data_IF_580802394684
#
_entry.id   IF_580802394684
#
_cell.length_a   1.000
_cell.length_b   1.000
_cell.length_c   1.000
_cell.angle_alpha   90.00
_cell.angle_beta   90.00
_cell.angle_gamma   90.00
#
_symmetry.space_group_name_H-M   'P 1'
#
loop_
_entity.id
_entity.type
_entity.pdbx_description
1 polymer ?
#
# COMPACT_ATOMS: atom_id res chain seq x y z
N UNK A 1 37.78 17.65 -14.69
CA UNK A 1 36.96 18.53 -14.84
C UNK A 1 36.48 18.26 -15.90
N UNK A 2 35.16 17.94 -15.35
CA UNK A 2 33.75 17.60 -17.04
C UNK A 2 33.34 19.10 -16.96
N UNK A 3 32.86 19.53 -18.27
CA UNK A 3 32.23 20.48 -18.74
C UNK A 3 31.06 21.36 -18.22
N UNK A 4 30.79 22.36 -17.75
CA UNK A 4 28.98 22.37 -17.74
C UNK A 4 28.38 22.40 -18.61
N UNK A 5 28.55 22.55 -20.05
CA UNK A 5 27.87 22.28 -20.86
C UNK A 5 27.22 20.80 -21.66
N UNK A 6 27.94 20.10 -20.47
CA UNK A 6 27.55 19.01 -20.74
C UNK A 6 26.47 18.46 -19.59
N UNK A 7 26.22 19.01 -18.59
CA UNK A 7 25.27 18.95 -17.75
C UNK A 7 24.00 19.06 -17.86
N UNK A 8 23.91 20.53 -18.66
CA UNK A 8 22.71 21.52 -19.30
C UNK A 8 22.04 20.68 -20.35
N UNK A 9 22.65 19.68 -21.42
CA UNK A 9 22.93 19.31 -22.35
C UNK A 9 21.59 18.00 -22.09
N UNK A 10 21.90 17.07 -20.57
CA UNK A 10 21.63 15.66 -20.05
C UNK A 10 20.33 15.94 -19.74
N UNK A 11 20.32 17.19 -18.87
CA UNK A 11 19.61 17.84 -17.96
C UNK A 11 18.19 17.82 -19.01
N UNK A 12 18.22 18.89 -20.04
CA UNK A 12 17.35 19.14 -21.13
C UNK A 12 16.12 17.70 -22.12
N UNK A 13 17.91 16.91 -22.02
CA UNK A 13 16.95 15.60 -22.51
C UNK A 13 16.43 14.52 -21.63
N UNK A 14 16.84 14.78 -20.79
CA UNK A 14 15.89 14.36 -19.17
C UNK A 14 14.84 14.69 -19.16
N UNK A 15 14.44 16.41 -19.15
CA UNK A 15 13.33 17.03 -18.68
C UNK A 15 12.39 16.63 -20.09
N UNK A 16 12.86 16.80 -21.08
CA UNK A 16 12.33 15.91 -22.17
C UNK A 16 11.57 14.89 -22.84
N UNK A 17 12.18 14.14 -22.16
CA UNK A 17 11.90 12.65 -21.45
C UNK A 17 10.95 12.27 -20.84
N UNK A 18 11.19 13.41 -19.52
CA UNK A 18 9.97 13.01 -18.80
C UNK A 18 8.28 13.75 -19.06
N UNK A 19 8.50 14.62 -19.69
CA UNK A 19 7.35 15.59 -20.61
C UNK A 19 6.96 14.76 -21.56
N UNK A 20 7.62 13.98 -22.32
CA UNK A 20 7.27 12.91 -23.31
C UNK A 20 6.58 11.67 -22.35
N UNK A 21 6.62 11.25 -21.56
CA UNK A 21 6.52 9.97 -20.61
C UNK A 21 4.83 10.99 -19.85
N UNK A 22 4.96 12.17 -19.52
CA UNK A 22 3.85 12.78 -18.91
C UNK A 22 3.34 12.89 -19.65
N UNK A 23 2.80 13.41 -21.10
CA UNK A 23 1.92 13.41 -21.97
C UNK A 23 1.37 12.27 -22.52
N UNK A 24 1.94 10.90 -22.88
CA UNK A 24 2.13 9.88 -23.39
C UNK A 24 0.88 9.13 -22.13
N UNK A 25 0.95 9.18 -20.67
CA UNK A 25 0.78 8.52 -19.74
C UNK A 25 -1.00 9.26 -19.44
N UNK A 26 -0.97 10.87 -19.80
CA UNK A 26 -2.31 11.42 -19.43
C UNK A 26 -3.27 10.98 -21.02
N UNK A 27 -2.35 11.28 -22.02
CA UNK A 27 -3.67 10.30 -23.39
C UNK A 27 -4.29 9.10 -23.29
N UNK A 28 -2.95 7.82 -22.43
CA UNK A 28 -4.08 6.73 -21.98
C UNK A 28 -4.87 6.85 -20.96
N UNK A 29 -4.81 7.68 -19.95
CA UNK A 29 -5.87 7.72 -18.61
C UNK A 29 -7.10 8.00 -19.94
N UNK A 30 -7.13 9.46 -20.63
CA UNK A 30 -7.75 9.55 -21.49
C UNK A 30 -9.12 8.54 -22.19
N UNK A 31 -8.41 7.73 -22.87
CA UNK A 31 -8.11 6.73 -23.83
C UNK A 31 -8.95 5.51 -23.03
N UNK A 32 -8.29 5.19 -21.76
CA UNK A 32 -9.06 4.48 -20.95
C UNK A 32 -10.55 4.65 -20.11
N UNK A 33 -10.70 6.18 -19.80
CA UNK A 33 -11.50 6.96 -19.13
C UNK A 33 -12.91 6.71 -20.61
N UNK A 34 -12.66 6.78 -21.88
CA UNK A 34 -13.37 6.67 -22.78
C UNK A 34 -13.82 5.52 -23.31
N UNK A 35 -12.84 4.46 -22.95
CA UNK A 35 -12.74 3.01 -22.65
C UNK A 35 -14.06 2.34 -21.71
N UNK A 36 -13.72 2.93 -21.04
CA UNK A 36 -14.63 2.68 -19.76
C UNK A 36 -16.08 2.87 -19.93
N UNK A 37 -16.38 4.03 -20.38
CA UNK A 37 -17.70 4.97 -20.39
C UNK A 37 -18.28 4.08 -21.96
N UNK A 38 -17.60 3.80 -22.60
CA UNK A 38 -18.53 3.40 -23.56
C UNK A 38 -19.10 1.35 -23.35
N UNK A 39 -18.18 1.04 -22.64
CA UNK A 39 -18.14 -0.44 -21.77
C UNK A 39 -19.64 -0.20 -21.10
N UNK A 40 -19.37 1.24 -19.81
CA UNK A 40 -20.61 1.08 -19.46
C UNK A 40 -22.12 1.51 -20.11
N UNK A 41 -21.95 2.35 -21.79
CA UNK A 41 -23.08 2.81 -22.29
C UNK A 41 -23.29 1.25 -23.17
N UNK A 42 -22.49 0.91 -23.47
CA UNK A 42 -22.84 -1.24 -23.98
C UNK A 42 -23.44 -1.72 -22.90
N UNK A 43 -23.21 -1.77 -21.55
CA UNK A 43 -24.16 -2.42 -21.04
C UNK A 43 -25.35 -2.10 -19.93
N UNK A 44 -25.60 -0.80 -20.45
CA UNK A 44 -26.88 0.27 -20.11
C UNK A 44 -27.91 -0.10 -21.55
N UNK A 45 -27.13 -0.01 -22.65
CA UNK A 45 -27.75 -0.67 -23.67
C UNK A 45 -28.79 -1.76 -23.91
N UNK A 46 -27.64 -2.69 -23.59
CA UNK A 46 -28.31 -4.47 -23.21
C UNK A 46 -29.54 -4.47 -22.08
N UNK A 47 -29.70 -3.47 -21.57
CA UNK A 47 -30.74 -3.30 -20.56
C UNK A 47 -32.30 -3.08 -20.58
N UNK A 48 -32.11 -2.43 -22.25
CA UNK A 48 -33.80 -1.98 -22.98
C UNK A 48 -34.15 -2.47 -24.50
N UNK A 49 -33.96 -3.86 -24.02
CA UNK A 49 -34.59 -4.38 -25.19
C UNK A 49 -35.13 -6.04 -24.89
N UNK A 50 -36.90 -5.60 -24.21
CA UNK A 50 -37.36 -6.77 -23.77
C UNK A 50 -38.51 -6.08 -24.44
N UNK A 51 -38.92 -6.43 -25.98
CA UNK A 51 -40.01 -6.38 -26.83
C UNK A 51 -39.66 -5.27 -28.20
N UNK A 52 -39.03 -6.15 -28.99
CA UNK A 52 -39.78 -5.78 -30.50
C UNK A 52 -38.88 -6.58 -31.23
N UNK A 53 -39.60 -7.75 -32.45
CA UNK A 53 -39.51 -8.41 -33.31
C UNK A 53 -38.36 -7.19 -34.56
N UNK A 54 -37.31 -7.74 -34.88
CA UNK A 54 -37.08 -8.13 -36.43
C UNK A 54 -35.90 -8.05 -36.43
N UNK A 55 -36.18 -9.41 -37.39
CA UNK A 55 -34.81 -10.00 -37.79
C UNK A 55 -33.95 -8.97 -38.98
N UNK A 56 -32.62 -9.10 -38.41
CA UNK A 56 -31.33 -8.87 -39.81
C UNK A 56 -30.17 -9.53 -39.71
N UNK A 57 -29.90 -10.48 -40.14
CA UNK A 57 -28.57 -10.87 -40.84
C UNK A 57 -27.43 -9.92 -40.41
N UNK A 58 -26.12 -10.59 -39.60
CA UNK A 58 -24.85 -10.68 -39.89
C UNK A 58 -24.51 -12.13 -40.28
N UNK A 59 -24.00 -12.29 -41.30
CA UNK A 59 -23.05 -13.94 -41.24
C UNK A 59 -22.10 -14.01 -40.83
N UNK A 60 -21.01 -14.64 -40.14
CA UNK A 60 -19.71 -14.98 -40.48
C UNK A 60 -19.47 -17.13 -40.12
N UNK A 61 -18.96 -17.15 -41.02
CA UNK A 61 -18.49 -18.58 -42.49
C UNK A 61 -18.30 -19.42 -40.90
N UNK A 62 -19.57 -20.84 -41.52
CA UNK A 62 -18.86 -22.61 -40.99
C UNK A 62 -17.83 -22.73 -41.18
N UNK A 63 -16.81 -23.73 -40.42
CA UNK A 63 -16.11 -24.43 -40.57
C UNK A 63 -16.24 -25.71 -40.53
N UNK A 64 -16.29 -26.37 -41.71
CA UNK A 64 -17.08 -27.65 -41.95
C UNK A 64 -15.87 -28.90 -41.31
N UNK A 65 -16.63 -29.91 -40.15
CA UNK A 65 -16.03 -30.97 -39.48
C UNK A 65 -16.93 -31.90 -39.47
N UNK A 66 -16.85 -33.30 -40.61
CA UNK A 66 -17.96 -34.28 -40.65
C UNK A 66 -18.67 -35.01 -39.54
N UNK A 67 -19.48 -35.12 -40.26
CA UNK A 67 -20.32 -36.27 -39.73
C UNK A 67 -19.99 -37.79 -38.88
N UNK A 68 -20.35 -38.42 -37.71
CA UNK A 68 -20.45 -39.82 -37.94
C UNK A 68 -21.61 -39.86 -36.94
N UNK A 69 -22.08 -40.10 -37.99
CA UNK A 69 -24.15 -40.99 -37.58
C UNK A 69 -24.13 -41.96 -36.24
N UNK A 70 -24.64 -41.72 -35.24
CA UNK A 70 -24.67 -42.74 -34.23
C UNK A 70 -25.89 -42.82 -33.54
N UNK A 71 -27.29 -43.95 -33.48
CA UNK A 71 -28.52 -43.40 -32.76
C UNK A 71 -28.72 -43.09 -31.69
N UNK A 72 -29.99 -42.74 -31.51
CA UNK A 72 -31.29 -42.05 -30.37
C UNK A 72 -30.69 -43.41 -29.14
N UNK A 73 -30.74 -42.99 -27.89
CA UNK A 73 -31.58 -43.55 -27.01
C UNK A 73 -31.92 -42.35 -25.99
N UNK A 74 -32.94 -41.91 -25.13
CA UNK A 74 -33.75 -41.94 -24.00
C UNK A 74 -32.20 -40.84 -22.76
N UNK A 75 -33.02 -40.00 -22.90
CA UNK A 75 -33.08 -38.93 -21.50
C UNK A 75 -32.66 -39.78 -20.58
N UNK A 76 -31.46 -39.02 -20.13
CA UNK A 76 -30.80 -38.46 -18.66
C UNK A 76 -30.55 -37.44 -18.66
N UNK A 77 -31.29 -36.52 -17.44
CA UNK A 77 -31.04 -35.34 -17.18
C UNK A 77 -29.44 -34.90 -17.12
N UNK A 78 -28.37 -34.85 -17.70
CA UNK A 78 -27.16 -34.31 -17.52
C UNK A 78 -27.13 -33.05 -16.41
N UNK A 79 -27.80 -33.69 -14.88
CA UNK A 79 -27.24 -33.39 -13.98
C UNK A 79 -25.79 -32.15 -14.13
N UNK A 80 -25.85 -30.70 -14.72
CA UNK A 80 -24.84 -29.85 -14.85
C UNK A 80 -23.91 -29.58 -13.50
N UNK A 81 -23.12 -30.11 -13.23
CA UNK A 81 -22.55 -30.30 -11.71
C UNK A 81 -22.19 -29.06 -12.07
N UNK A 82 -22.71 -28.13 -11.45
CA UNK A 82 -22.29 -26.69 -10.96
C UNK A 82 -21.52 -26.60 -10.07
N UNK A 83 -19.94 -26.64 -11.10
CA UNK A 83 -18.68 -26.55 -9.83
C UNK A 83 -18.95 -24.95 -9.28
N UNK A 84 -19.21 -25.05 -8.08
CA UNK A 84 -19.09 -23.88 -7.11
C UNK A 84 -18.07 -22.88 -7.88
N UNK A 85 -18.46 -21.84 -8.43
CA UNK A 85 -17.02 -20.96 -8.62
C UNK A 85 -16.53 -20.59 -7.16
N UNK A 86 -15.47 -20.58 -6.91
CA UNK A 86 -14.52 -20.03 -5.96
C UNK A 86 -15.21 -18.96 -5.58
N UNK A 87 -15.74 -18.20 -4.60
CA UNK A 87 -16.38 -17.45 -3.64
C UNK A 87 -15.15 -16.32 -4.09
N UNK A 88 -14.98 -15.28 -5.05
CA UNK A 88 -13.77 -14.07 -5.18
C UNK A 88 -14.15 -13.76 -4.21
N UNK A 89 -13.07 -12.98 -2.68
CA UNK A 89 -12.93 -11.74 -1.95
C UNK A 89 -13.05 -10.38 -2.94
N UNK A 90 -14.30 -10.03 -2.39
CA UNK A 90 -14.63 -8.80 -2.42
C UNK A 90 -13.23 -7.86 -3.13
N UNK A 91 -13.47 -7.08 -4.17
CA UNK A 91 -12.16 -6.08 -4.60
C UNK A 91 -12.29 -5.10 -3.55
N UNK A 92 -11.03 -4.54 -3.15
CA UNK A 92 -11.08 -3.65 -2.24
C UNK A 92 -11.11 -2.23 -3.63
N UNK A 93 -11.49 -1.03 -3.44
CA UNK A 93 -11.55 0.35 -4.18
C UNK A 93 -10.26 0.12 -4.61
N UNK A 94 -9.26 0.69 -3.39
CA UNK A 94 -7.91 0.59 -4.23
C UNK A 94 -7.26 -0.43 -5.01
N UNK A 95 -7.52 -1.81 -5.11
CA UNK A 95 -7.66 -2.52 -5.58
C UNK A 95 -7.94 -2.79 -7.04
N UNK A 96 -8.92 -1.85 -7.16
CA UNK A 96 -9.75 -1.50 -9.02
C UNK A 96 -8.75 -0.84 -9.00
N UNK A 97 -8.41 0.38 -8.51
CA UNK A 97 -7.97 1.68 -9.15
C UNK A 97 -6.09 1.31 -9.54
N UNK A 98 -5.85 0.40 -8.78
CA UNK A 98 -4.09 0.08 -8.86
C UNK A 98 -4.08 -1.33 -10.33
N UNK A 99 -5.49 -1.82 -10.33
CA UNK A 99 -5.28 -2.34 -12.01
C UNK A 99 -5.33 -1.98 -12.79
N UNK A 100 -6.43 -1.17 -12.66
CA UNK A 100 -6.30 0.49 -14.08
C UNK A 100 -5.53 0.51 -14.24
N UNK A 101 -4.88 1.64 -13.42
CA UNK A 101 -3.88 2.04 -13.52
C UNK A 101 -2.46 1.50 -13.90
N UNK A 102 -2.56 0.51 -13.52
CA UNK A 102 -1.31 -0.53 -13.81
C UNK A 102 -1.26 -1.26 -15.02
N UNK A 103 -2.50 -1.50 -15.56
CA UNK A 103 -2.73 -1.59 -16.99
C UNK A 103 -2.25 -0.85 -18.05
N UNK A 104 -2.62 0.42 -17.61
CA UNK A 104 -1.91 1.90 -18.43
C UNK A 104 -0.46 1.62 -18.48
N UNK A 105 0.25 1.41 -17.15
CA UNK A 105 1.48 1.52 -17.13
C UNK A 105 1.88 0.12 -18.18
N UNK A 106 1.63 -1.21 -17.90
CA UNK A 106 2.00 -2.07 -18.60
C UNK A 106 1.89 -2.00 -20.13
N UNK A 107 0.44 -1.75 -20.59
CA UNK A 107 0.16 -1.63 -21.94
C UNK A 107 1.55 -0.95 -22.99
N UNK A 108 2.20 0.15 -21.83
CA UNK A 108 3.46 1.04 -22.26
C UNK A 108 4.49 1.12 -21.72
N UNK A 109 4.98 -0.47 -21.33
CA UNK A 109 5.96 -0.99 -20.60
C UNK A 109 7.06 -0.37 -22.29
N UNK A 110 7.53 0.22 -22.62
CA UNK A 110 8.73 0.22 -23.84
C UNK A 110 9.51 0.70 -23.08
N UNK A 111 10.40 1.39 -22.20
CA UNK A 111 11.85 1.54 -21.27
C UNK A 111 11.85 2.11 -20.02
N UNK A 112 10.97 2.49 -19.35
CA UNK A 112 10.80 3.43 -18.22
C UNK A 112 9.96 2.95 -16.95
N UNK A 113 10.04 1.60 -16.65
CA UNK A 113 9.02 1.13 -15.73
C UNK A 113 9.17 1.99 -14.09
N UNK A 114 9.96 2.56 -13.88
CA UNK A 114 10.30 3.10 -12.45
C UNK A 114 9.55 4.65 -12.42
N UNK A 115 9.73 5.25 -13.67
CA UNK A 115 9.07 6.62 -13.25
C UNK A 115 7.47 6.17 -14.07
N UNK A 116 7.17 5.89 -14.56
CA UNK A 116 5.84 5.36 -15.42
C UNK A 116 4.74 4.69 -13.75
N UNK A 117 5.58 3.62 -12.73
CA UNK A 117 5.09 3.05 -11.71
C UNK A 117 5.00 4.65 -10.82
N UNK A 118 5.81 5.17 -10.64
CA UNK A 118 6.20 5.90 -9.44
C UNK A 118 4.92 7.15 -10.03
N UNK A 119 4.96 7.94 -11.24
CA UNK A 119 3.92 8.42 -11.72
C UNK A 119 1.91 8.03 -11.70
N UNK A 120 2.50 7.10 -11.67
CA UNK A 120 1.02 5.79 -11.96
C UNK A 120 0.82 6.35 -10.23
N UNK A 121 0.98 6.03 -9.07
CA UNK A 121 1.09 6.33 -7.61
C UNK A 121 1.13 7.38 -7.29
N UNK A 122 1.14 8.33 -7.83
CA UNK A 122 1.31 9.94 -7.51
C UNK A 122 0.15 10.25 -8.14
N UNK A 123 -0.62 9.82 -9.15
CA UNK A 123 -1.80 9.95 -9.67
C UNK A 123 -3.13 9.83 -8.98
N UNK A 124 -2.86 8.01 -8.40
CA UNK A 124 -3.75 7.84 -7.72
C UNK A 124 -4.00 8.50 -6.35
N UNK A 125 -2.57 8.96 -5.77
CA UNK A 125 -2.88 10.06 -4.41
C UNK A 125 -3.79 11.19 -4.51
N UNK A 126 -3.13 12.13 -6.24
CA UNK A 126 -3.42 13.10 -5.99
C UNK A 126 -5.03 13.63 -6.72
N UNK A 127 -5.49 12.60 -7.88
CA UNK A 127 -6.77 12.27 -8.35
C UNK A 127 -8.04 11.15 -7.58
N UNK A 128 -7.16 10.15 -7.61
CA UNK A 128 -8.59 9.45 -7.22
C UNK A 128 -8.92 9.17 -5.36
N UNK A 129 -7.23 9.51 -4.62
CA UNK A 129 -7.05 8.75 -3.37
C UNK A 129 -6.77 10.25 -2.52
N UNK A 130 -7.64 11.73 -2.59
CA UNK A 130 -7.17 13.00 -2.44
C UNK A 130 -7.62 12.62 -1.22
N UNK A 131 -7.93 12.07 -0.14
CA UNK A 131 -8.47 12.25 1.04
C UNK A 131 -7.38 11.66 1.79
N UNK A 132 -6.58 10.67 1.38
CA UNK A 132 -5.59 10.15 1.54
C UNK A 132 -3.95 10.64 1.61
N UNK A 133 -4.19 11.93 0.61
CA UNK A 133 -2.79 12.35 0.03
C UNK A 133 -1.87 12.71 0.98
N UNK A 134 -2.22 13.89 2.63
CA UNK A 134 -1.44 14.34 3.65
C UNK A 134 -0.84 12.86 3.96
N UNK A 135 -1.44 11.82 4.10
CA UNK A 135 -1.01 10.20 4.46
C UNK A 135 -0.11 9.64 4.04
N UNK A 136 -0.05 9.69 2.47
CA UNK A 136 1.12 9.06 1.53
C UNK A 136 2.13 9.98 1.34
N UNK A 137 1.79 11.75 1.82
CA UNK A 137 3.37 12.24 1.57
C UNK A 137 3.97 12.68 2.74
N UNK A 138 3.27 12.13 4.30
CA UNK A 138 4.44 12.43 5.40
C UNK A 138 4.35 11.38 5.88
N UNK A 139 3.86 10.01 5.24
CA UNK A 139 4.47 8.82 5.51
C UNK A 139 5.83 8.24 4.46
N UNK A 140 5.91 8.85 3.49
CA UNK A 140 6.85 8.79 2.75
C UNK A 140 6.54 7.10 2.00
N UNK A 141 4.92 7.60 2.27
CA UNK A 141 4.71 5.69 1.65
C UNK A 141 4.94 5.28 0.32
N UNK A 142 4.84 6.51 -1.22
CA UNK A 142 4.67 6.32 -2.36
C UNK A 142 6.16 5.58 -2.38
N UNK A 143 7.61 5.99 -1.75
CA UNK A 143 8.79 5.49 -1.95
C UNK A 143 8.56 3.92 -1.52
N UNK A 144 8.03 3.56 -0.79
CA UNK A 144 8.05 2.17 -0.39
C UNK A 144 7.16 1.15 -0.94
N UNK A 145 5.75 1.75 -1.12
CA UNK A 145 5.21 1.53 -2.29
C UNK A 145 5.22 0.94 -3.80
N UNK A 146 6.37 1.59 -4.28
CA UNK A 146 6.96 1.67 -5.68
C UNK A 146 7.83 0.43 -6.16
N UNK A 147 8.46 -0.12 -5.32
CA UNK A 147 9.19 -1.47 -5.73
C UNK A 147 8.31 -2.46 -5.58
N UNK A 148 7.12 -2.19 -4.54
CA UNK A 148 6.07 -3.41 -4.71
C UNK A 148 5.25 -3.64 -5.98
N UNK A 149 4.79 -1.98 -6.54
CA UNK A 149 4.05 -1.91 -7.43
C UNK A 149 4.82 -2.25 -8.66
N UNK A 150 5.72 -2.35 -8.84
CA UNK A 150 6.72 -2.27 -9.80
C UNK A 150 6.66 -3.82 -10.30
N UNK A 151 7.10 -4.47 -9.45
CA UNK A 151 6.98 -5.85 -9.31
C UNK A 151 5.16 -6.88 -10.12
N UNK A 152 4.73 -5.97 -9.28
CA UNK A 152 3.11 -6.79 -9.89
C UNK A 152 2.87 -6.43 -10.97
N UNK A 153 3.33 -5.34 -11.81
CA UNK A 153 3.31 -4.33 -12.99
C UNK A 153 4.03 -5.89 -13.96
N UNK A 154 5.27 -5.84 -13.56
CA UNK A 154 6.73 -6.50 -14.20
C UNK A 154 7.12 -7.47 -13.31
N UNK A 155 6.85 -8.77 -12.98
CA UNK A 155 7.18 -10.04 -11.72
C UNK A 155 8.66 -10.41 -12.76
N UNK A 156 9.48 -9.44 -12.41
CA UNK A 156 10.93 -10.40 -12.67
C UNK A 156 12.04 -10.43 -11.56
N UNK A 157 12.51 -11.23 -11.50
CA UNK A 157 14.08 -11.41 -10.21
C UNK A 157 14.66 -10.62 -9.84
N UNK A 158 14.81 -9.42 -10.81
CA UNK A 158 15.07 -7.86 -10.73
C UNK A 158 14.18 -6.95 -10.30
N UNK A 159 13.36 -7.04 -10.02
CA UNK A 159 12.08 -6.52 -9.63
C UNK A 159 11.67 -6.94 -8.09
N UNK A 160 11.67 -8.49 -8.06
CA UNK A 160 11.82 -9.24 -7.04
C UNK A 160 12.95 -8.47 -5.29
N UNK A 161 13.41 -8.52 -6.46
CA UNK A 161 14.87 -8.28 -5.29
C UNK A 161 14.98 -6.53 -4.86
N UNK A 162 14.17 -5.93 -5.45
CA UNK A 162 14.05 -4.75 -5.09
C UNK A 162 13.11 -4.19 -3.93
N UNK A 163 12.34 -5.35 -3.87
CA UNK A 163 11.30 -5.24 -2.42
C UNK A 163 11.86 -5.77 -1.24
N UNK A 164 11.66 -4.66 -0.85
CA UNK A 164 12.18 -4.60 1.10
C UNK A 164 11.68 -6.21 1.91
N UNK A 165 12.78 -6.57 2.55
CA UNK A 165 12.23 -8.09 2.94
C UNK A 165 10.66 -8.20 3.35
N UNK A 166 9.97 -7.38 4.39
CA UNK A 166 9.29 -7.64 5.19
C UNK A 166 7.69 -6.99 3.95
N UNK A 167 8.29 -6.97 2.80
CA UNK A 167 7.19 -6.84 1.91
C UNK A 167 7.36 -7.99 0.85
N UNK A 168 7.94 -8.68 0.45
CA UNK A 168 8.58 -9.40 -0.44
C UNK A 168 7.21 -10.57 -1.01
N UNK A 169 6.62 -11.24 -1.54
CA UNK A 169 5.50 -11.70 -1.54
C UNK A 169 5.78 -13.08 -1.15
N UNK A 170 4.66 -13.77 0.21
CA UNK A 170 5.09 -14.97 0.57
C UNK A 170 4.60 -15.98 -0.47
N UNK A 171 4.79 -17.43 0.24
CA UNK A 171 4.83 -18.41 -0.71
C UNK A 171 3.39 -18.53 -1.08
N UNK A 172 2.22 -18.14 -0.09
CA UNK A 172 0.89 -18.24 -0.51
C UNK A 172 0.69 -16.96 -1.11
N UNK A 173 0.87 -16.14 -1.37
CA UNK A 173 0.52 -15.17 -1.96
C UNK A 173 0.94 -15.38 -3.25
N UNK A 174 2.52 -15.79 -3.73
CA UNK A 174 2.58 -16.63 -5.15
C UNK A 174 1.92 -17.73 -5.39
N UNK A 175 1.36 -18.15 -4.73
CA UNK A 175 -0.02 -19.47 -5.25
C UNK A 175 -1.25 -19.51 -4.93
N UNK A 176 -2.16 -18.29 -4.73
CA UNK A 176 -3.34 -18.08 -4.66
C UNK A 176 -2.99 -16.93 -5.13
N UNK A 177 -4.66 -16.32 -5.56
CA UNK A 177 -5.16 -15.34 -5.93
C UNK A 177 -5.33 -14.64 -4.91
N UNK A 178 -4.92 -13.14 -4.78
CA UNK A 178 -4.62 -12.34 -3.95
C UNK A 178 -5.05 -11.00 -4.68
N UNK A 179 -5.39 -9.64 -3.96
CA UNK A 179 -6.22 -8.52 -4.64
C UNK A 179 -4.59 -7.32 -4.23
N UNK A 180 -4.01 -6.86 -5.33
CA UNK A 180 -2.84 -6.24 -5.16
C UNK A 180 -2.56 -4.96 -3.88
N UNK A 181 -3.52 -4.47 -3.32
CA UNK A 181 -3.39 -3.78 -2.54
C UNK A 181 -2.68 -4.51 -0.74
N UNK A 182 -2.89 -5.58 -0.78
CA UNK A 182 -2.63 -6.71 0.38
C UNK A 182 -1.23 -6.28 0.22
N UNK A 183 -0.63 -6.85 -0.87
CA UNK A 183 1.33 -6.39 -1.15
C UNK A 183 1.49 -5.32 -0.02
N UNK A 184 0.61 -4.06 0.10
CA UNK A 184 1.03 -3.12 0.59
C UNK A 184 1.11 -2.89 2.77
N UNK A 185 0.72 -4.16 2.53
CA UNK A 185 0.94 -4.56 4.23
C UNK A 185 1.82 -5.30 4.42
N UNK A 186 3.05 -4.39 5.67
CA UNK A 186 4.18 -5.02 6.05
C UNK A 186 4.54 -6.13 6.57
N UNK A 187 3.22 -6.94 7.00
CA UNK A 187 3.21 -8.00 7.47
C UNK A 187 2.71 -9.13 6.76
N UNK A 188 3.51 -9.87 6.61
CA UNK A 188 3.42 -11.30 6.21
C UNK A 188 2.40 -11.78 6.44
N UNK A 189 2.19 -12.14 7.81
CA UNK A 189 1.39 -13.51 8.38
C UNK A 189 -0.32 -12.74 8.21
N UNK A 190 -0.13 -11.50 8.69
CA UNK A 190 -1.23 -10.81 8.38
C UNK A 190 -2.11 -10.86 6.84
N UNK A 191 -0.88 -10.88 5.67
CA UNK A 191 -1.27 -10.95 4.36
C UNK A 191 -1.85 -11.94 4.06
N UNK A 192 -1.17 -13.36 4.31
CA UNK A 192 -1.38 -14.39 4.38
C UNK A 192 -2.64 -14.77 5.17
N UNK A 193 -3.21 -14.47 6.40
CA UNK A 193 -4.73 -14.35 6.87
C UNK A 193 -5.72 -14.06 5.80
N UNK A 194 -5.21 -12.73 5.76
CA UNK A 194 -6.23 -11.87 4.45
C UNK A 194 -6.71 -12.87 3.17
N UNK A 195 -5.21 -13.45 2.27
CA UNK A 195 -5.71 -14.27 1.84
C UNK A 195 -6.65 -15.38 1.79
N UNK A 196 -6.45 -16.18 2.97
CA UNK A 196 -7.35 -17.32 3.78
C UNK A 196 -8.75 -17.18 4.26
N UNK A 197 -8.99 -15.70 4.90
CA UNK A 197 -10.25 -15.16 5.27
C UNK A 197 -10.92 -13.81 4.19
N UNK A 198 -10.21 -13.84 3.30
CA UNK A 198 -10.72 -12.38 1.93
C UNK A 198 -12.37 -12.43 1.76
N UNK A 199 -13.03 -14.06 2.40
CA UNK A 199 -14.57 -13.43 1.87
C UNK A 199 -15.32 -13.35 3.14
N UNK A 200 -14.37 -13.18 4.28
CA UNK A 200 -15.38 -12.86 5.63
C UNK A 200 -15.06 -11.17 5.79
N UNK A 201 -13.72 -10.86 5.23
CA UNK A 201 -13.30 -9.58 5.91
C UNK A 201 -13.31 -8.62 4.33
N UNK A 202 -13.91 -7.33 4.81
CA UNK A 202 -13.61 -6.46 3.58
C UNK A 202 -11.86 -5.40 3.37
N UNK A 203 -11.36 -5.80 2.52
CA UNK A 203 -10.20 -5.11 2.35
C UNK A 203 -10.11 -3.79 2.61
N UNK A 204 -10.66 -2.99 1.80
CA UNK A 204 -11.36 -1.65 1.90
C UNK A 204 -10.98 -1.25 4.08
N UNK A 205 -12.18 -1.70 3.98
CA UNK A 205 -12.26 -1.45 5.79
C UNK A 205 -10.69 -1.90 6.70
N UNK A 206 -10.03 -2.61 6.31
CA UNK A 206 -8.65 -3.18 6.70
C UNK A 206 -7.75 -2.22 6.56
N UNK A 207 -7.65 -1.86 5.44
CA UNK A 207 -6.79 -0.83 4.71
C UNK A 207 -6.86 0.05 5.72
N UNK A 208 -8.20 0.74 5.65
CA UNK A 208 -8.70 2.01 6.12
C UNK A 208 -8.43 1.94 7.63
N UNK A 209 -8.53 0.63 8.57
CA UNK A 209 -7.97 0.79 9.96
C UNK A 209 -7.15 0.81 10.11
N UNK A 210 -6.55 -0.08 9.16
CA UNK A 210 -4.77 0.02 9.90
C UNK A 210 -4.19 1.49 9.45
N UNK A 211 -4.48 2.36 8.44
CA UNK A 211 -3.90 3.38 8.85
C UNK A 211 -4.23 4.24 9.68
N UNK A 212 -5.55 3.95 9.92
CA UNK A 212 -5.31 4.83 11.34
C UNK A 212 -5.14 4.06 12.83
N UNK A 213 -4.24 3.24 12.43
CA UNK A 213 -3.89 2.24 14.44
C UNK A 213 -3.03 2.40 14.26
N UNK A 214 -2.11 2.74 12.30
CA UNK A 214 -0.33 2.69 13.02
C UNK A 214 0.19 3.21 14.36
N UNK A 215 1.06 2.84 15.44
CA UNK A 215 1.95 3.29 15.90
C UNK A 215 3.58 3.38 16.08
N UNK A 216 4.05 4.15 17.08
CA UNK A 216 5.52 3.96 17.21
C UNK A 216 5.56 3.34 18.51
N UNK A 217 6.32 2.83 18.52
CA UNK A 217 6.85 1.88 19.69
C UNK A 217 8.40 2.57 20.25
N UNK A 218 8.12 3.32 21.62
CA UNK A 218 9.27 4.28 21.87
C UNK A 218 9.81 3.57 22.83
N UNK A 219 11.17 2.61 23.49
CA UNK A 219 11.46 2.37 24.50
C UNK A 219 11.82 3.61 25.71
N UNK A 220 10.97 3.04 27.04
CA UNK A 220 11.80 3.87 27.91
C UNK A 220 12.95 4.01 28.56
N UNK A 221 13.79 4.19 27.23
CA UNK A 221 15.32 4.46 27.83
C UNK A 221 15.15 5.54 28.78
N UNK A 222 16.22 5.03 30.04
CA UNK A 222 16.85 6.32 30.74
C UNK A 222 17.91 6.83 29.73
N UNK A 223 17.90 7.70 29.31
CA UNK A 223 18.99 8.66 28.67
C UNK A 223 19.90 8.80 29.88
N UNK A 224 21.06 7.52 30.01
CA UNK A 224 22.71 7.17 30.40
C UNK A 224 23.30 7.99 29.55
N UNK A 225 23.49 9.41 29.00
CA UNK A 225 24.38 9.89 28.52
C UNK A 225 24.56 10.67 29.89
N UNK A 226 25.12 10.16 31.12
CA UNK A 226 26.44 10.75 31.63
C UNK A 226 27.55 9.83 30.75
N UNK A 227 28.10 10.60 30.03
CA UNK A 227 29.58 10.63 29.82
C UNK A 227 30.57 10.13 31.06
N UNK A 228 31.04 9.16 31.01
CA UNK A 228 32.09 9.11 32.76
C UNK A 228 33.39 9.89 32.30
N UNK A 229 33.32 11.05 33.08
CA UNK A 229 33.99 11.85 33.45
C UNK A 229 35.37 10.87 34.04
N UNK A 230 36.40 10.49 33.43
CA UNK A 230 37.09 9.61 33.47
C UNK A 230 37.71 9.72 35.16
N UNK A 231 37.17 9.31 36.27
CA UNK A 231 38.07 8.85 37.18
C UNK A 231 38.47 7.57 37.34
N UNK A 232 39.80 7.29 36.71
CA UNK A 232 40.31 6.13 36.82
C UNK A 232 41.06 5.51 38.13
N UNK A 233 40.13 5.48 38.83
CA UNK A 233 40.36 4.97 40.29
C UNK A 233 39.72 3.61 40.85
N UNK A 234 38.55 3.07 40.00
CA UNK A 234 37.92 2.10 40.35
C UNK A 234 38.44 0.36 39.79
N UNK A 235 39.01 0.00 39.04
CA UNK A 235 39.94 -0.93 39.39
C UNK A 235 40.29 -0.98 40.55
N UNK A 236 39.25 -2.20 41.34
CA UNK A 236 40.00 -2.97 41.89
C UNK A 236 38.85 -3.57 43.12
N UNK A 237 37.64 -3.96 43.08
CA UNK A 237 36.60 -4.52 43.78
C UNK A 237 36.16 -5.93 42.94
N UNK A 238 35.95 -6.81 43.75
CA UNK A 238 35.31 -8.09 42.98
C UNK A 238 33.44 -8.03 43.00
N UNK A 239 33.10 -8.28 41.46
CA UNK A 239 31.70 -8.14 40.76
C UNK A 239 31.05 -9.54 41.84
N UNK A 240 30.24 -8.41 42.70
CA UNK A 240 29.19 -9.61 42.92
C UNK A 240 27.92 -9.98 42.46
N UNK A 241 27.84 -10.84 41.34
CA UNK A 241 26.35 -10.86 40.35
C UNK A 241 25.30 -10.61 41.40
N UNK A 242 24.62 -9.68 41.71
CA UNK A 242 23.32 -9.03 42.23
C UNK A 242 22.40 -9.62 40.97
N UNK A 243 21.71 -10.37 41.37
CA UNK A 243 20.37 -10.99 40.19
C UNK A 243 19.94 -9.76 40.05
N UNK A 244 19.57 -8.48 38.93
CA UNK A 244 19.26 -7.89 38.82
C UNK A 244 17.54 -8.37 38.21
N UNK A 245 16.74 -8.25 38.95
CA UNK A 245 15.46 -8.24 38.41
C UNK A 245 15.23 -7.35 37.61
N UNK A 246 15.18 -8.25 36.24
CA UNK A 246 14.62 -7.96 34.77
C UNK A 246 13.33 -6.55 34.96
N UNK A 247 13.54 -5.33 35.24
CA UNK A 247 12.36 -4.35 35.09
C UNK A 247 12.00 -4.07 33.69
N UNK A 248 10.45 -4.55 34.06
CA UNK A 248 9.58 -4.69 32.77
C UNK A 248 10.03 -3.41 31.81
N UNK A 249 10.69 -3.32 30.51
CA UNK A 249 10.89 -2.18 29.86
C UNK A 249 9.40 -1.83 29.44
N UNK A 250 9.19 -0.96 29.86
CA UNK A 250 7.89 -0.07 29.77
C UNK A 250 8.01 0.93 28.26
N UNK A 251 7.26 0.18 27.32
CA UNK A 251 7.00 0.95 25.77
C UNK A 251 5.81 2.11 26.17
N UNK A 252 6.47 3.02 25.92
CA UNK A 252 5.28 4.33 25.29
C UNK A 252 5.00 4.09 24.35
N UNK A 253 3.39 3.88 23.68
CA UNK A 253 3.15 4.10 22.09
C UNK A 253 2.57 5.43 21.78
N UNK A 254 3.50 5.66 20.72
CA UNK A 254 2.20 7.30 19.84
C UNK A 254 1.88 7.04 18.63
N UNK A 255 0.25 7.71 18.07
CA UNK A 255 -0.50 7.19 16.89
C UNK A 255 0.39 7.97 15.84
N UNK A 256 0.48 7.18 15.22
CA UNK A 256 1.58 7.80 13.62
C UNK A 256 0.49 9.46 13.13
N UNK A 257 -0.99 8.87 13.02
CA UNK A 257 -2.09 9.88 13.12
C UNK A 257 -2.24 11.20 14.12
N UNK A 258 -1.39 10.70 15.08
CA UNK A 258 -1.48 12.23 15.72
C UNK A 258 -0.72 13.01 15.34
N UNK A 259 0.81 12.56 14.57
CA UNK A 259 1.83 13.29 14.47
C UNK A 259 1.51 13.80 13.23
N UNK A 260 0.46 13.05 11.79
CA UNK A 260 0.43 13.85 10.66
C UNK A 260 -0.88 14.98 10.79
N UNK A 261 -1.57 14.73 11.79
CA UNK A 261 -2.77 16.17 12.66
C UNK A 261 -1.79 17.06 12.85
N UNK A 262 -0.25 16.50 13.22
CA UNK A 262 0.14 17.74 14.02
C UNK A 262 0.60 18.75 13.11
N UNK A 263 1.22 17.71 11.67
CA UNK A 263 2.01 18.23 10.30
C UNK A 263 0.90 18.82 9.98
N UNK A 264 0.10 18.66 9.25
CA UNK A 264 -0.92 19.56 8.90
C UNK A 264 -1.55 20.90 9.83
N UNK A 265 -1.14 20.81 11.01
CA UNK A 265 -1.80 21.85 11.76
C UNK A 265 -1.01 22.99 11.30
N UNK A 266 0.51 22.61 11.84
CA UNK A 266 1.51 23.61 11.47
C UNK A 266 1.53 24.69 9.94
N UNK A 267 1.21 23.37 8.92
CA UNK A 267 1.14 23.63 7.33
C UNK A 267 0.27 24.94 7.34
N UNK A 268 -1.07 24.69 7.45
CA UNK A 268 -2.16 25.13 7.67
C UNK A 268 -2.08 26.62 8.04
N UNK A 269 -1.45 26.59 9.41
CA UNK A 269 -0.98 27.66 10.20
C UNK A 269 0.17 28.92 9.62
N UNK A 270 1.00 29.01 8.98
CA UNK A 270 1.97 29.74 8.20
C UNK A 270 1.07 31.17 7.74
N UNK A 271 -0.25 30.81 7.83
CA UNK A 271 -0.82 32.64 7.48
C UNK A 271 -0.41 33.47 8.69
N UNK A 272 -0.46 34.98 7.82
CA UNK A 272 -0.39 35.75 8.95
C UNK A 272 -1.67 36.08 10.09
N UNK A 273 -1.86 35.69 11.18
CA UNK A 273 -2.85 36.50 12.52
C UNK A 273 -2.61 35.19 13.73
N UNK A 274 -2.23 36.85 14.52
CA UNK A 274 -2.17 36.85 15.29
C UNK A 274 -3.57 36.16 16.45
N UNK A 275 -3.04 35.01 16.90
CA UNK A 275 -4.09 34.42 18.35
C UNK A 275 -2.78 33.28 18.50
N UNK A 276 -2.30 34.21 19.82
CA UNK A 276 -1.51 32.88 21.08
C UNK A 276 -2.99 32.08 21.56
N UNK A 277 -2.77 30.93 21.29
CA UNK A 277 -3.34 29.94 22.37
C UNK A 277 -2.49 28.57 22.49
N UNK A 278 -2.50 28.06 23.27
CA UNK A 278 -1.51 26.82 23.91
C UNK A 278 -1.22 25.90 22.81
N UNK A 279 -0.61 26.02 22.43
CA UNK A 279 -0.59 25.11 21.01
C UNK A 279 0.56 24.37 21.49
N UNK A 280 -0.15 23.00 21.51
CA UNK A 280 0.29 21.79 22.57
C UNK A 280 2.05 21.01 21.20
N UNK A 281 2.90 21.54 21.96
CA UNK A 281 3.70 21.67 20.79
C UNK A 281 4.64 20.18 21.34
N UNK A 282 4.31 19.08 19.88
CA UNK A 282 5.10 17.84 20.09
C UNK A 282 6.53 18.29 20.56
N UNK A 283 7.51 17.21 21.34
CA UNK A 283 8.81 17.56 21.40
C UNK A 283 9.66 17.64 20.58
N UNK A 284 10.89 17.66 20.32
CA UNK A 284 11.45 18.03 19.44
C UNK A 284 12.73 16.40 18.88
N UNK A 285 12.54 15.94 20.70
CA UNK A 285 13.29 14.39 20.18
C UNK A 285 11.89 13.16 19.52
N UNK A 286 10.74 13.55 20.21
CA UNK A 286 9.84 12.54 19.81
C UNK A 286 9.56 12.19 18.06
N UNK A 287 9.50 14.13 17.96
CA UNK A 287 9.42 14.40 16.48
C UNK A 287 10.46 13.71 15.22
N UNK A 288 11.80 13.54 15.63
CA UNK A 288 13.07 12.91 15.49
C UNK A 288 13.00 11.48 15.01
N UNK A 289 12.33 11.16 16.25
CA UNK A 289 11.76 9.29 16.19
C UNK A 289 10.67 9.25 15.46
N UNK A 290 9.63 10.01 14.98
CA UNK A 290 8.84 9.45 13.80
C UNK A 290 9.94 10.14 12.61
N UNK A 291 10.23 11.18 12.41
CA UNK A 291 11.20 10.91 10.94
C UNK A 291 11.83 10.19 10.84
N UNK A 292 12.66 9.41 12.04
CA UNK A 292 13.86 8.49 11.63
C UNK A 292 12.99 7.30 11.30
N UNK A 293 12.09 6.82 11.91
CA UNK A 293 11.11 5.21 11.73
C UNK A 293 10.76 5.50 10.33
N UNK A 294 9.96 6.74 10.13
CA UNK A 294 9.27 6.87 8.52
C UNK A 294 10.33 7.02 7.68
N UNK A 295 11.84 7.13 7.66
CA UNK A 295 12.69 6.99 6.66
C UNK A 295 13.12 5.87 7.04
N UNK A 296 13.11 4.78 8.21
CA UNK A 296 13.61 3.80 8.43
C UNK A 296 12.37 2.82 7.09
N UNK A 297 13.17 2.11 6.66
CA UNK A 297 12.68 0.79 5.60
C UNK A 297 12.54 -0.84 6.72
N UNK A 298 13.07 -0.95 7.65
CA UNK A 298 13.28 -1.63 8.03
C UNK A 298 12.07 -2.22 9.41
N UNK A 299 11.61 -0.52 10.42
CA UNK A 299 11.35 -0.67 11.28
C UNK A 299 9.97 -0.01 11.14
N UNK A 300 8.99 -1.22 10.94
CA UNK A 300 7.81 -0.60 10.37
C UNK A 300 6.89 -0.20 11.82
N UNK A 301 5.48 0.95 11.58
CA UNK A 301 4.99 1.25 12.53
C UNK A 301 4.31 0.02 12.75
N UNK A 302 3.71 -0.36 14.10
CA UNK A 302 2.91 -1.52 14.56
C UNK A 302 1.37 -1.19 14.75
N UNK A 303 0.79 -2.16 14.91
CA UNK A 303 -0.80 -1.67 15.48
C UNK A 303 -1.46 -1.46 16.41
N UNK A 304 -2.25 -0.73 16.64
CA UNK A 304 -2.98 -0.89 17.96
C UNK A 304 -3.43 -2.05 18.18
N UNK A 305 -3.81 -2.56 19.41
CA UNK A 305 -4.85 -3.80 19.71
C UNK A 305 -6.04 -3.35 19.27
N UNK A 306 -6.39 -2.57 19.17
CA UNK A 306 -8.12 -2.04 18.83
C UNK A 306 -8.49 -2.46 17.41
N UNK A 307 -7.16 -2.48 16.43
CA UNK A 307 -7.09 -3.01 15.06
C UNK A 307 -7.42 -4.29 15.15
N UNK A 308 -7.10 -5.39 16.19
CA UNK A 308 -7.25 -6.79 15.85
C UNK A 308 -8.37 -7.54 16.63
N UNK A 309 -8.88 -6.05 17.85
CA UNK A 309 -10.22 -6.44 18.15
C UNK A 309 -11.55 -6.39 17.24
N UNK A 310 -11.42 -4.93 16.13
CA UNK A 310 -11.97 -5.52 15.27
C UNK A 310 -11.85 -6.31 14.51
N UNK A 311 -10.67 -6.59 14.02
CA UNK A 311 -9.96 -8.04 12.87
C UNK A 311 -9.70 -8.90 13.78
N UNK A 312 -10.18 -9.72 14.33
CA UNK A 312 -9.52 -10.71 15.05
C UNK A 312 -8.92 -12.13 14.41
N UNK A 313 -9.32 -12.23 13.26
CA UNK A 313 -8.98 -13.19 12.29
C UNK A 313 -7.47 -12.78 12.01
N UNK A 314 -7.11 -11.28 12.09
CA UNK A 314 -5.90 -10.76 11.75
C UNK A 314 -5.30 -10.70 12.61
N UNK A 315 -5.20 -11.39 13.77
CA UNK A 315 -3.95 -11.15 14.95
C UNK A 315 -2.58 -11.77 14.75
N UNK A 316 -1.85 -10.73 14.85
CA UNK A 316 0.04 -11.23 14.45
C UNK A 316 0.55 -10.43 15.43
N UNK A 317 1.58 -11.33 16.36
CA UNK A 317 2.20 -10.92 17.57
C UNK A 317 3.27 -9.93 17.00
N UNK A 318 3.74 -10.14 15.87
CA UNK A 318 5.06 -9.34 14.83
C UNK A 318 4.11 -7.73 14.76
N UNK A 319 3.19 -7.41 14.63
CA UNK A 319 2.24 -6.88 14.06
C UNK A 319 1.43 -5.71 14.84
N UNK A 320 1.35 -6.52 16.40
CA UNK A 320 0.60 -5.51 17.13
C UNK A 320 1.51 -4.76 18.39
N UNK A 321 1.26 -3.63 18.43
CA UNK A 321 2.39 -2.54 19.56
C UNK A 321 2.04 -2.87 20.62
N UNK A 322 2.96 -2.78 21.20
CA UNK A 322 2.99 -3.22 22.92
C UNK A 322 3.32 -1.95 23.69
N UNK A 323 2.58 -1.62 24.63
CA UNK A 323 3.14 -0.63 25.78
C UNK A 323 1.91 0.42 26.20
N UNK A 324 2.40 1.49 26.69
CA UNK A 324 1.06 2.35 27.23
C UNK A 324 1.32 3.47 26.52
N UNK A 325 -0.42 3.51 25.79
CA UNK A 325 -0.49 4.67 24.59
C UNK A 325 -0.53 6.38 25.71
N UNK A 326 0.05 7.35 24.74
CA UNK A 326 0.36 8.42 25.28
C UNK A 326 0.00 9.15 24.19
N UNK A 327 -0.74 10.43 24.22
CA UNK A 327 -0.74 11.53 22.96
C UNK A 327 0.66 11.93 23.09
N UNK A 328 0.71 12.62 21.44
CA UNK A 328 2.12 13.64 21.55
C UNK A 328 1.79 14.83 21.85
N UNK A 329 1.02 15.25 22.31
CA UNK A 329 0.29 16.34 23.25
C UNK A 329 0.17 16.43 24.83
N UNK A 330 0.76 14.82 25.30
CA UNK A 330 0.74 14.70 26.56
C UNK A 330 2.06 15.60 26.96
N UNK A 331 2.57 16.69 26.87
CA UNK A 331 4.03 17.11 27.76
C UNK A 331 4.09 16.71 29.27
N UNK A 332 4.39 15.69 29.68
CA UNK A 332 5.34 15.99 31.09
C UNK A 332 5.90 17.20 31.82
#
# INVERSE_FOLDING_TARGET
MASPLYDIAEERKSAHAIALIERKFQDAMQALAESRDLAIHALRGTTQHKGSNDAQLISTPTVTSQEVAGTIASGTAIEVNRVSLPILPRPSCFCLDLIEMGGVVRQRMIEHLDALTQKMLVSLVTEKWKWAETWFWETIGLEKLAPITQYQIAPTVENYWKIQPGYRPTQLQMSRFHWPALDWIPFAEIRDKLIMHGNEIDLTDVILTAMQSYCLEVPDEPLDIDMPSADLTALMLPLVPTPQASRPHTTTLYRLREYIDHLNVIRTSKGPSTASSHRARMSKSLEARFVLTLSDINAPFKLEQSFFDQFPLLFCEEAVARGTFRSIYDTN
#
